data_IF_491696105194
#
_entry.id   IF_491696105194
#
_cell.length_a   1.000
_cell.length_b   1.000
_cell.length_c   1.000
_cell.angle_alpha   90.00
_cell.angle_beta   90.00
_cell.angle_gamma   90.00
#
_symmetry.space_group_name_H-M   'P 1'
#
loop_
_entity.id
_entity.type
_entity.pdbx_description
1 polymer ?
#
# COMPACT_ATOMS: atom_id res chain seq x y z
N UNK A 1 -0.07 10.66 -4.42
CA UNK A 1 0.14 10.43 -3.54
C UNK A 1 1.14 8.98 -3.49
N UNK A 2 2.34 9.08 -2.64
CA UNK A 2 3.33 7.86 -2.78
C UNK A 2 3.24 7.40 -1.70
N UNK A 3 3.57 5.84 -1.99
CA UNK A 3 3.67 4.55 -0.37
C UNK A 3 4.37 3.84 -0.75
N UNK A 4 5.43 3.60 0.17
CA UNK A 4 6.47 2.98 0.00
C UNK A 4 6.57 1.94 1.48
N UNK A 5 6.85 0.56 1.21
CA UNK A 5 6.14 -0.41 1.95
C UNK A 5 7.64 -1.23 2.31
N UNK A 6 8.47 -1.28 1.37
CA UNK A 6 9.87 -2.00 0.80
C UNK A 6 10.85 -1.61 1.59
N UNK A 7 10.32 -1.73 3.25
CA UNK A 7 11.49 -0.86 4.14
C UNK A 7 10.17 -0.59 5.30
N UNK A 8 10.60 0.81 6.29
CA UNK A 8 9.76 1.32 6.62
C UNK A 8 8.45 2.06 6.23
N UNK A 9 7.34 2.04 6.53
CA UNK A 9 6.01 2.87 6.24
C UNK A 9 6.23 4.21 5.62
N UNK A 10 6.57 4.32 4.02
CA UNK A 10 6.63 6.12 4.06
C UNK A 10 5.84 6.35 3.30
N UNK A 11 5.10 7.50 3.73
CA UNK A 11 3.97 8.11 2.78
C UNK A 11 3.92 9.75 2.41
N UNK A 12 3.90 10.05 1.34
CA UNK A 12 4.08 11.23 0.89
C UNK A 12 2.43 11.40 0.07
N UNK A 13 2.19 12.19 0.74
CA UNK A 13 0.78 12.83 0.51
C UNK A 13 0.60 13.87 -0.86
N UNK A 14 -0.55 13.89 -1.49
CA UNK A 14 -0.42 14.86 -2.50
C UNK A 14 -0.04 16.57 -1.81
N UNK A 15 0.87 16.54 -3.02
CA UNK A 15 1.89 17.85 -2.97
C UNK A 15 3.32 17.56 -2.45
N UNK A 16 3.68 16.35 -1.96
CA UNK A 16 4.80 16.15 -1.40
C UNK A 16 5.15 16.07 -0.43
N UNK A 17 4.17 16.49 0.39
CA UNK A 17 4.53 16.39 1.80
C UNK A 17 4.54 15.27 2.69
N UNK A 18 5.59 14.36 3.47
CA UNK A 18 5.45 13.89 4.58
C UNK A 18 3.99 13.77 5.65
N UNK A 19 3.53 12.09 5.20
CA UNK A 19 2.11 11.90 6.35
C UNK A 19 2.85 11.22 7.57
N UNK A 20 2.43 11.87 8.58
CA UNK A 20 3.28 10.90 9.80
C UNK A 20 1.79 9.81 10.07
N UNK A 21 2.06 8.64 9.86
CA UNK A 21 1.06 7.57 9.81
C UNK A 21 1.16 6.57 11.30
N UNK A 22 1.02 7.42 12.26
CA UNK A 22 1.02 6.93 13.70
C UNK A 22 0.52 5.75 14.17
N UNK A 23 1.02 4.59 14.98
CA UNK A 23 0.28 3.57 15.24
C UNK A 23 0.23 2.22 14.47
N UNK A 24 0.58 0.74 15.13
CA UNK A 24 0.47 -0.02 14.28
C UNK A 24 -0.74 -0.29 13.26
N UNK A 25 -1.74 -0.19 14.08
CA UNK A 25 -2.92 -0.47 13.22
C UNK A 25 -3.50 0.43 12.35
N UNK A 26 -3.11 1.72 12.10
CA UNK A 26 -2.91 2.62 11.42
C UNK A 26 -2.10 2.30 10.00
N UNK A 27 -0.76 2.08 10.22
CA UNK A 27 0.16 1.19 9.32
C UNK A 27 -0.29 0.01 8.91
N UNK A 28 -0.74 -0.83 9.13
CA UNK A 28 -1.02 -2.27 8.96
C UNK A 28 -2.49 -1.66 7.80
N UNK A 29 -3.78 -0.78 8.39
CA UNK A 29 -4.95 -0.52 7.46
C UNK A 29 -4.21 0.07 6.41
N UNK A 30 -3.60 1.02 6.10
CA UNK A 30 -2.74 1.34 5.42
C UNK A 30 -2.02 0.28 3.96
N UNK A 31 -1.14 -0.48 5.08
CA UNK A 31 -0.25 -0.75 4.07
C UNK A 31 -1.54 -1.75 3.56
N UNK A 32 -2.31 -2.86 3.67
CA UNK A 32 -3.40 -3.20 3.28
C UNK A 32 -4.36 -2.71 1.84
N UNK A 33 -4.32 -1.74 2.37
CA UNK A 33 -5.37 -0.84 1.35
C UNK A 33 -4.41 -0.48 -0.08
N UNK A 34 -3.12 0.08 0.27
CA UNK A 34 -1.81 0.18 -0.89
C UNK A 34 -1.89 -1.02 -1.18
N UNK A 35 -1.58 -2.59 -1.10
CA UNK A 35 -1.67 -3.89 -1.63
C UNK A 35 -2.79 -4.18 -2.71
N UNK A 36 -4.20 -3.04 -2.22
CA UNK A 36 -5.05 -3.49 -3.24
C UNK A 36 -5.09 -2.53 -4.32
N UNK A 37 -4.27 -1.40 -4.20
CA UNK A 37 -3.95 -0.35 -5.65
C UNK A 37 -4.92 -0.19 -5.91
N UNK A 38 -6.16 0.70 -5.20
CA UNK A 38 -7.43 0.88 -5.83
C UNK A 38 -8.53 0.51 -5.46
N UNK A 39 -8.31 -0.92 -5.66
CA UNK A 39 -9.37 -2.34 -5.23
C UNK A 39 -10.21 -1.83 -4.28
N UNK A 40 -11.69 -2.34 -3.92
CA UNK A 40 -12.09 -2.26 -2.65
C UNK A 40 -11.15 -3.25 -2.24
N UNK A 41 -11.68 -3.66 -0.49
CA UNK A 41 -11.36 -4.94 0.56
C UNK A 41 -12.40 -4.61 1.45
N UNK A 42 -13.10 -5.72 1.94
CA UNK A 42 -14.29 -5.85 2.70
C UNK A 42 -14.05 -5.33 3.69
N UNK A 43 -14.78 -4.84 4.35
CA UNK A 43 -14.71 -4.18 5.99
C UNK A 43 -14.37 -5.79 6.92
N UNK A 44 -14.86 -6.82 6.73
CA UNK A 44 -14.21 -8.04 7.35
C UNK A 44 -13.12 -8.80 6.69
N UNK A 45 -12.67 -8.46 5.79
CA UNK A 45 -11.22 -8.65 5.30
C UNK A 45 -10.63 -7.78 5.94
N UNK A 46 -10.91 -6.91 6.08
CA UNK A 46 -9.35 -5.19 7.16
C UNK A 46 -9.88 -6.18 8.39
N UNK A 47 -11.04 -6.12 9.12
CA UNK A 47 -11.16 -6.62 10.66
C UNK A 47 -10.68 -7.76 10.97
N UNK A 48 -10.43 -8.69 10.18
CA UNK A 48 -9.40 -10.22 10.07
C UNK A 48 -8.01 -10.03 9.76
N UNK A 49 -7.70 -9.00 8.85
CA UNK A 49 -6.40 -8.58 9.15
C UNK A 49 -5.84 -7.66 9.69
N UNK A 50 -6.63 -7.02 10.39
CA UNK A 50 -5.96 -6.12 11.70
C UNK A 50 -6.11 -6.40 12.64
N UNK A 51 -6.93 -7.19 13.03
CA UNK A 51 -7.04 -7.76 14.47
C UNK A 51 -6.70 -9.88 14.66
N UNK A 52 -6.90 -10.02 13.36
CA UNK A 52 -6.90 -11.61 13.03
C UNK A 52 -7.97 -12.34 14.37
N UNK A 53 -7.63 -13.00 15.19
CA UNK A 53 -8.47 -14.27 15.74
C UNK A 53 -9.83 -13.29 16.93
N UNK A 54 -8.89 -12.32 17.48
CA UNK A 54 -9.22 -11.13 18.44
C UNK A 54 -9.82 -10.11 18.20
N UNK A 55 -10.28 -9.75 17.82
CA UNK A 55 -11.50 -8.62 17.16
C UNK A 55 -11.67 -8.00 18.76
N UNK A 56 -11.82 -6.81 18.48
CA UNK A 56 -12.78 -6.52 19.62
C UNK A 56 -14.04 -5.84 19.44
N UNK A 57 -15.10 -5.96 20.67
CA UNK A 57 -16.08 -6.50 21.14
C UNK A 57 -17.31 -5.29 19.97
N UNK A 58 -16.37 -4.22 19.67
CA UNK A 58 -16.64 -3.22 18.47
C UNK A 58 -16.06 -3.00 17.25
N UNK A 59 -15.34 -3.98 16.59
CA UNK A 59 -14.70 -4.45 15.32
C UNK A 59 -14.90 -3.30 14.04
N UNK A 60 -16.37 -2.88 13.91
CA UNK A 60 -16.71 -2.55 12.92
C UNK A 60 -16.35 -0.89 13.29
N UNK A 61 -16.99 0.06 14.78
CA UNK A 61 -16.75 1.43 14.89
C UNK A 61 -15.30 1.06 15.12
N UNK A 62 -14.62 0.45 15.25
CA UNK A 62 -13.09 0.34 15.37
C UNK A 62 -12.65 0.62 14.45
N UNK A 63 -12.68 -0.06 13.33
CA UNK A 63 -12.15 0.14 11.79
C UNK A 63 -12.44 1.83 10.85
N UNK A 64 -14.37 1.54 11.44
CA UNK A 64 -14.48 3.16 11.03
C UNK A 64 -13.87 3.96 11.79
N UNK A 65 -13.09 4.14 13.07
CA UNK A 65 -12.46 5.19 13.75
C UNK A 65 -10.87 5.13 13.36
N UNK A 66 -10.48 4.07 12.86
CA UNK A 66 -8.74 4.20 11.70
C UNK A 66 -9.59 4.41 10.51
N UNK A 67 -9.98 4.39 10.13
CA UNK A 67 -10.36 5.22 8.72
C UNK A 67 -10.49 6.56 8.59
N UNK A 68 -11.60 6.68 9.56
CA UNK A 68 -11.25 8.34 10.06
C UNK A 68 -10.01 9.04 10.48
N UNK A 69 -9.31 8.73 11.05
CA UNK A 69 -7.80 9.11 11.32
C UNK A 69 -7.06 8.91 10.23
N UNK A 70 -7.05 7.53 9.47
CA UNK A 70 -6.25 7.90 8.43
C UNK A 70 -6.75 8.92 7.09
N UNK A 71 -7.53 9.35 7.08
CA UNK A 71 -8.60 10.17 5.89
C UNK A 71 -7.84 11.91 6.53
N UNK A 72 -7.61 11.95 8.24
CA UNK A 72 -7.36 13.06 8.68
C UNK A 72 -5.86 12.75 8.31
N UNK A 73 -4.99 11.62 8.41
CA UNK A 73 -3.17 11.92 8.53
C UNK A 73 -2.98 12.33 6.78
N UNK A 74 -3.74 11.94 6.32
CA UNK A 74 -3.57 11.85 5.11
C UNK A 74 -4.24 13.46 3.71
N UNK A 75 -4.51 14.07 4.77
CA UNK A 75 -4.65 15.70 4.34
C UNK A 75 -5.75 15.95 3.73
N UNK A 76 -6.85 15.02 2.89
CA UNK A 76 -7.56 14.77 1.87
C UNK A 76 -8.87 13.94 2.53
N UNK A 77 -10.49 14.85 2.48
CA UNK A 77 -11.58 14.27 2.38
C UNK A 77 -11.42 13.35 1.06
N UNK A 78 -10.98 12.18 0.99
CA UNK A 78 -10.83 11.49 0.03
C UNK A 78 -9.74 10.52 -0.18
N UNK A 79 -9.12 10.15 0.91
CA UNK A 79 -7.49 9.48 1.10
C UNK A 79 -8.47 7.72 1.23
N UNK A 80 -9.66 7.52 1.72
CA UNK A 80 -10.11 6.41 1.92
C UNK A 80 -11.18 6.73 1.44
N UNK A 81 -11.56 5.72 0.31
CA UNK A 81 -13.63 5.88 0.48
C UNK A 81 -14.28 4.67 0.47
N UNK A 82 -15.67 4.92 0.94
CA UNK A 82 -16.29 3.81 1.00
C UNK A 82 -17.44 3.45 -0.20
N UNK A 83 -16.80 2.04 -1.14
CA UNK A 83 -17.80 1.84 -2.07
C UNK A 83 -18.27 0.72 -2.11
N UNK A 84 -19.18 0.16 -3.15
CA UNK A 84 -19.66 -1.34 -2.88
C UNK A 84 -18.45 -2.12 -2.65
N UNK A 85 -18.11 -3.38 -2.22
CA UNK A 85 -17.75 -3.99 -1.74
C UNK A 85 -16.52 -3.62 -0.95
N UNK A 86 -16.60 -2.14 -0.25
CA UNK A 86 -16.26 -2.30 1.20
C UNK A 86 -15.17 -0.59 1.27
N UNK A 87 -13.91 -0.77 1.45
CA UNK A 87 -12.57 0.57 1.75
C UNK A 87 -12.28 0.23 0.48
N UNK A 88 -11.65 1.68 0.03
CA UNK A 88 -10.44 1.61 -0.95
C UNK A 88 -9.87 2.88 -0.72
N UNK A 89 -8.05 2.42 -1.26
CA UNK A 89 -7.17 3.90 -1.12
C UNK A 89 -7.09 4.08 -2.72
N UNK A 90 -8.19 5.22 -3.20
CA UNK A 90 -7.74 5.33 -4.75
C UNK A 90 -6.02 5.71 -4.79
N UNK A 91 -5.37 4.89 -5.15
CA UNK A 91 -3.80 4.81 -5.51
C UNK A 91 -3.66 4.26 -6.72
N UNK A 92 -2.93 5.24 -7.67
CA UNK A 92 -2.54 3.77 -8.91
C UNK A 92 -1.51 3.01 -8.46
N UNK A 93 -0.94 1.22 -8.87
CA UNK A 93 -0.17 0.32 -8.88
C UNK A 93 1.03 1.35 -8.99
N UNK A 94 1.55 1.92 -9.74
CA UNK A 94 2.87 2.91 -9.70
C UNK A 94 3.27 3.64 -8.64
N UNK A 95 2.57 4.00 -8.08
CA UNK A 95 2.28 5.32 -6.61
C UNK A 95 2.81 4.07 -5.51
N UNK A 96 2.75 2.88 -5.40
CA UNK A 96 3.07 1.83 -4.60
C UNK A 96 4.42 0.97 -5.08
N UNK A 97 5.01 1.39 -3.94
CA UNK A 97 6.62 0.56 -4.43
C UNK A 97 6.90 -0.68 -4.87
N UNK A 98 5.84 -1.40 -3.89
CA UNK A 98 5.70 -3.42 -4.17
C UNK A 98 5.30 -3.72 -5.72
N UNK A 99 3.67 -2.79 -5.88
CA UNK A 99 3.47 -3.26 -7.40
C UNK A 99 4.44 -2.71 -7.98
N UNK A 100 5.50 -1.76 -8.01
CA UNK A 100 6.33 -1.17 -8.98
C UNK A 100 7.79 -2.38 -8.91
N UNK A 101 8.11 -2.88 -7.60
CA UNK A 101 8.90 -3.95 -8.00
C UNK A 101 7.99 -5.05 -8.24
N UNK A 102 7.01 -5.30 -8.37
CA UNK A 102 6.56 -6.60 -8.79
C UNK A 102 6.58 -5.90 -10.35
N UNK A 103 6.28 -5.25 -11.15
CA UNK A 103 6.46 -4.81 -12.26
C UNK A 103 7.51 -4.61 -13.00
N UNK A 104 8.58 -3.97 -12.30
CA UNK A 104 10.13 -4.29 -12.85
C UNK A 104 10.61 -5.31 -12.80
N UNK A 105 10.11 -6.62 -11.91
CA UNK A 105 10.41 -7.75 -11.81
C UNK A 105 10.16 -8.63 -13.16
N UNK A 106 9.00 -8.78 -13.00
CA UNK A 106 8.24 -9.36 -14.09
C UNK A 106 9.08 -9.03 -15.75
N UNK A 107 9.10 -7.42 -15.87
CA UNK A 107 9.89 -6.85 -17.25
C UNK A 107 10.80 -7.59 -17.05
N UNK A 108 12.04 -7.33 -15.99
CA UNK A 108 13.38 -7.83 -16.36
C UNK A 108 13.39 -9.60 -16.70
N UNK A 109 12.23 -10.19 -16.04
CA UNK A 109 12.27 -11.68 -17.04
C UNK A 109 12.03 -12.00 -18.11
N UNK A 110 10.90 -11.39 -18.43
CA UNK A 110 10.44 -11.11 -20.03
C UNK A 110 11.70 -10.59 -20.94
N UNK A 111 12.57 -9.79 -20.17
CA UNK A 111 13.80 -9.45 -21.57
C UNK A 111 14.74 -10.62 -21.09
N UNK A 112 14.81 -11.23 -20.17
CA UNK A 112 15.79 -11.95 -20.05
C UNK A 112 15.55 -13.58 -20.94
N UNK A 113 14.28 -13.97 -20.59
CA UNK A 113 13.59 -14.76 -21.33
C UNK A 113 14.16 -14.41 -23.29
N UNK A 114 14.31 -13.19 -23.76
CA UNK A 114 13.79 -12.84 -25.25
C UNK A 114 15.65 -12.69 -25.33
N UNK A 115 16.56 -12.71 -24.53
CA UNK A 115 18.12 -13.12 -24.92
C UNK A 115 18.44 -11.38 -24.42
N UNK A 116 18.09 -10.56 -23.70
CA UNK A 116 18.43 -9.59 -23.91
C UNK A 116 18.46 -8.91 -22.23
N UNK A 117 19.97 -9.38 -21.49
CA UNK A 117 20.58 -9.55 -20.08
C UNK A 117 20.62 -8.42 -19.42
N UNK A 118 21.09 -7.43 -20.94
CA UNK A 118 21.59 -6.02 -20.35
C UNK A 118 20.50 -5.64 -20.11
N UNK A 119 19.44 -4.96 -20.43
CA UNK A 119 17.82 -4.83 -20.26
C UNK A 119 17.28 -5.56 -19.21
N UNK A 120 17.23 -6.38 -19.12
CA UNK A 120 17.17 -7.66 -18.17
C UNK A 120 17.74 -6.96 -16.62
N UNK A 121 19.27 -7.17 -16.73
CA UNK A 121 19.96 -6.59 -15.56
C UNK A 121 19.32 -4.90 -15.08
N UNK A 122 19.09 -3.92 -16.31
CA UNK A 122 18.76 -2.46 -15.57
C UNK A 122 17.54 -2.63 -14.77
N UNK A 123 16.24 -3.21 -15.29
CA UNK A 123 15.20 -3.43 -14.58
C UNK A 123 15.29 -3.98 -13.45
N UNK A 124 15.67 -4.74 -13.25
CA UNK A 124 16.24 -5.58 -11.85
C UNK A 124 16.67 -5.26 -11.07
N UNK A 125 17.94 -4.27 -11.36
CA UNK A 125 18.51 -3.35 -10.21
C UNK A 125 17.25 -2.09 -10.37
N UNK A 126 16.64 -1.83 -10.91
CA UNK A 126 15.90 -0.54 -10.87
C UNK A 126 14.86 -1.32 -9.84
N UNK A 127 14.21 -2.58 -9.77
CA UNK A 127 13.10 -3.04 -8.70
C UNK A 127 14.35 -3.43 -7.43
N UNK A 128 15.53 -3.56 -7.13
CA UNK A 128 15.92 -3.88 -5.97
C UNK A 128 16.08 -2.53 -5.42
N UNK A 129 16.51 -1.00 -6.31
CA UNK A 129 16.19 -0.03 -5.84
C UNK A 129 15.47 0.40 -5.01
N UNK A 130 14.02 -0.18 -4.95
CA UNK A 130 12.92 0.23 -4.58
C UNK A 130 12.57 -0.43 -2.91
N UNK A 131 13.70 -0.70 -2.84
CA UNK A 131 14.21 -1.79 -1.12
C UNK A 131 14.71 -0.62 -0.18
N UNK A 132 14.39 -0.41 0.23
CA UNK A 132 14.33 0.96 1.71
C UNK A 132 14.88 0.26 3.01
N UNK A 133 15.98 -0.66 2.89
CA UNK A 133 16.34 -1.44 4.00
C UNK A 133 16.25 -2.83 3.61
N UNK A 134 17.06 -3.79 4.89
CA UNK A 134 16.67 -5.20 4.80
C UNK A 134 15.63 -6.12 4.40
N UNK A 135 15.83 -6.89 3.64
CA UNK A 135 14.64 -7.80 3.50
C UNK A 135 14.79 -8.70 4.73
#
# INVERSE_FOLDING_TARGET
MRISLLGPLEVLAAGGRPADVGGARLRMLLARLALAAGRPVSAESLIADLWGEEPPAGAVPALQGLVSRLRRVLGETGAVELVAGGYRLPVEPEDVDVHRFEELSAQGRRELAADRPKEAARLLRAALDLWRGAA
#
